data_IF_770202151962
#
_entry.id   IF_770202151962
#
_cell.length_a   1.000
_cell.length_b   1.000
_cell.length_c   1.000
_cell.angle_alpha   90.00
_cell.angle_beta   90.00
_cell.angle_gamma   90.00
#
_symmetry.space_group_name_H-M   'P 1'
#
loop_
_entity.id
_entity.type
_entity.pdbx_description
1 polymer ?
#
# COMPACT_ATOMS: atom_id res chain seq x y z
N UNK A 1 6.04 6.29 -17.43
CA UNK A 1 6.00 6.64 -16.07
C UNK A 1 7.44 7.55 -16.50
N UNK A 2 7.19 9.06 -16.44
CA UNK A 2 8.69 9.72 -16.61
C UNK A 2 9.81 9.96 -15.64
N UNK A 3 9.79 9.34 -14.97
CA UNK A 3 10.71 8.84 -13.86
C UNK A 3 10.71 7.60 -12.98
N UNK A 4 11.41 6.90 -12.52
CA UNK A 4 11.23 5.55 -11.44
C UNK A 4 10.55 6.48 -9.82
N UNK A 5 9.92 5.61 -9.52
CA UNK A 5 9.41 6.21 -7.83
C UNK A 5 10.34 5.92 -7.44
N UNK A 6 10.96 6.60 -6.54
CA UNK A 6 11.75 6.57 -4.79
C UNK A 6 11.57 5.94 -3.99
N UNK A 7 12.23 5.33 -3.18
CA UNK A 7 11.61 4.62 -1.47
C UNK A 7 10.92 6.06 -1.00
N UNK A 8 11.77 7.42 -1.06
CA UNK A 8 11.09 8.06 0.04
C UNK A 8 9.34 8.67 -0.65
N UNK A 9 9.45 8.58 -1.55
CA UNK A 9 7.67 8.80 -2.35
C UNK A 9 6.81 7.52 -1.81
N UNK A 10 7.05 6.21 -2.11
CA UNK A 10 6.62 4.97 -1.48
C UNK A 10 6.46 5.40 -0.07
N UNK A 11 7.04 5.45 1.12
CA UNK A 11 7.02 5.54 2.16
C UNK A 11 6.34 6.82 2.58
N UNK A 12 6.72 7.91 2.00
CA UNK A 12 5.49 9.34 2.38
C UNK A 12 4.17 8.84 1.84
N UNK A 13 3.61 8.17 0.85
CA UNK A 13 2.66 7.75 0.62
C UNK A 13 1.82 7.09 1.05
N UNK A 14 2.45 5.71 1.96
CA UNK A 14 2.50 5.12 3.03
C UNK A 14 1.80 5.43 4.52
N UNK A 15 3.08 6.55 4.86
CA UNK A 15 2.58 7.44 5.99
C UNK A 15 1.80 8.46 5.85
N UNK A 16 1.32 8.95 4.66
CA UNK A 16 0.33 9.99 4.48
C UNK A 16 -0.78 9.25 4.78
N UNK A 17 -1.34 8.28 4.81
CA UNK A 17 -2.80 7.55 5.40
C UNK A 17 -3.06 7.77 6.42
N UNK A 18 -4.22 7.91 6.75
CA UNK A 18 -4.76 8.38 7.89
C UNK A 18 -4.52 6.46 8.89
N UNK A 19 -4.37 6.28 10.35
CA UNK A 19 -4.08 5.14 10.78
C UNK A 19 -5.13 4.47 11.19
N UNK A 20 -6.60 5.21 11.65
CA UNK A 20 -7.93 4.86 11.18
C UNK A 20 -8.90 4.28 10.43
N UNK A 21 -8.14 4.51 8.82
CA UNK A 21 -8.54 4.30 7.39
C UNK A 21 -8.91 2.61 7.80
N UNK A 22 -10.50 2.75 7.08
CA UNK A 22 -10.55 1.27 6.67
C UNK A 22 -9.77 -0.13 6.30
N UNK A 23 -9.73 -1.08 6.92
CA UNK A 23 -8.55 -2.20 6.29
C UNK A 23 -8.92 -2.64 5.27
N UNK A 24 -8.44 -2.99 4.83
CA UNK A 24 -8.33 -3.88 3.05
C UNK A 24 -9.08 -5.71 3.86
N UNK A 25 -9.45 -6.85 2.54
CA UNK A 25 -9.78 -7.75 2.79
C UNK A 25 -9.12 -8.89 4.26
N UNK A 26 -7.61 -7.93 4.35
CA UNK A 26 -6.86 -8.76 5.07
C UNK A 26 -6.77 -8.24 6.26
N UNK A 27 -8.00 -7.28 6.75
CA UNK A 27 -8.31 -6.43 8.16
C UNK A 27 -7.25 -6.09 8.74
N UNK A 28 -5.84 -5.40 7.35
CA UNK A 28 -5.20 -4.72 8.18
C UNK A 28 -5.34 -3.13 7.90
N UNK A 29 -5.08 -2.19 8.81
CA UNK A 29 -4.69 -0.64 8.92
C UNK A 29 -3.46 -0.20 8.38
N UNK A 30 -3.77 1.07 8.25
CA UNK A 30 -2.22 1.86 7.79
C UNK A 30 -1.64 1.56 8.77
N UNK A 31 -1.97 1.75 10.05
CA UNK A 31 -1.30 1.71 11.70
C UNK A 31 -0.53 0.72 11.24
N UNK A 32 -0.48 -0.40 10.63
CA UNK A 32 0.09 -1.80 11.10
C UNK A 32 1.00 -1.80 10.20
N UNK A 33 0.86 -1.75 8.84
CA UNK A 33 2.38 -0.88 7.85
C UNK A 33 3.25 -0.24 8.42
N UNK A 34 2.91 1.09 8.89
CA UNK A 34 3.30 2.25 9.23
C UNK A 34 4.27 1.26 10.91
N UNK A 35 3.74 0.63 11.61
CA UNK A 35 4.43 0.39 12.70
C UNK A 35 5.49 -0.97 12.83
N UNK A 36 5.06 -1.87 11.50
CA UNK A 36 5.82 -2.79 11.10
C UNK A 36 7.18 -2.51 9.71
N UNK A 37 6.98 -1.43 9.65
CA UNK A 37 7.69 -0.67 8.83
C UNK A 37 9.13 -1.21 8.55
N UNK A 38 9.79 -1.16 9.85
CA UNK A 38 11.28 -1.68 9.84
C UNK A 38 11.45 -2.96 9.50
N UNK A 39 10.50 -3.88 9.32
CA UNK A 39 10.13 -5.22 9.03
C UNK A 39 10.34 -5.23 7.58
N UNK A 40 8.99 -4.80 7.02
CA UNK A 40 8.86 -4.86 5.81
C UNK A 40 8.67 -4.31 4.80
N UNK A 41 9.66 -2.69 4.79
CA UNK A 41 9.60 -1.83 3.68
C UNK A 41 10.15 -2.27 3.08
N UNK A 42 11.34 -3.04 2.25
CA UNK A 42 12.15 -3.90 1.54
C UNK A 42 11.10 -4.52 0.69
N UNK A 43 10.27 -5.12 1.22
CA UNK A 43 9.67 -5.96 0.13
C UNK A 43 7.93 -5.49 -0.10
N UNK A 44 7.66 -4.04 0.48
CA UNK A 44 6.71 -2.84 0.00
C UNK A 44 7.18 -2.23 -1.35
N UNK A 45 8.72 -1.86 -1.05
CA UNK A 45 9.39 -1.12 -1.67
C UNK A 45 9.66 -1.62 -3.10
N UNK A 46 9.95 -3.10 -2.75
CA UNK A 46 10.21 -3.63 -4.08
C UNK A 46 9.18 -4.22 -4.95
N UNK A 47 8.04 -4.13 -4.04
CA UNK A 47 6.90 -4.69 -5.55
C UNK A 47 6.06 -3.46 -5.77
N UNK A 48 5.91 -2.29 -4.77
CA UNK A 48 5.70 -1.06 -5.67
C UNK A 48 6.02 -0.29 -6.79
N UNK A 49 8.28 -0.26 -6.32
CA UNK A 49 8.98 -0.68 -7.72
C UNK A 49 8.54 -1.66 -8.97
N UNK A 50 8.05 -2.61 -8.58
CA UNK A 50 8.21 -3.85 -10.00
C UNK A 50 7.04 -3.39 -10.29
N UNK A 51 5.62 -3.24 -9.93
CA UNK A 51 4.39 -2.57 -10.03
C UNK A 51 4.88 -1.35 -11.31
N UNK A 52 5.33 -0.51 -10.89
CA UNK A 52 6.09 0.27 -11.95
C UNK A 52 6.68 0.28 -13.31
N UNK A 53 7.66 -0.62 -12.93
CA UNK A 53 7.96 -1.41 -13.72
C UNK A 53 7.82 -1.81 -15.18
N UNK A 54 6.68 -3.01 -14.53
CA UNK A 54 6.35 -4.36 -15.28
C UNK A 54 4.73 -3.94 -15.81
N UNK A 55 4.32 -3.21 -14.77
CA UNK A 55 2.79 -3.14 -14.52
C UNK A 55 1.58 -3.92 -13.73
N UNK A 56 2.64 -4.98 -13.21
CA UNK A 56 1.85 -6.08 -12.49
C UNK A 56 1.95 -6.23 -11.06
N UNK A 57 1.13 -6.16 -10.49
CA UNK A 57 0.37 -6.28 -9.12
C UNK A 57 0.00 -7.69 -8.44
N UNK A 58 0.63 -8.07 -7.57
CA UNK A 58 -0.16 -9.26 -6.95
C UNK A 58 -1.52 -9.09 -7.18
N UNK A 59 -2.20 -10.36 -7.73
CA UNK A 59 -3.88 -10.34 -7.78
C UNK A 59 -4.54 -10.11 -6.37
N UNK A 60 -4.11 -10.86 -5.67
CA UNK A 60 -4.70 -11.17 -4.10
C UNK A 60 -4.59 -9.53 -3.29
N UNK A 61 -3.68 -8.63 -4.03
CA UNK A 61 -4.26 -6.86 -3.71
C UNK A 61 -4.95 -6.12 -4.10
N UNK A 62 -5.83 -6.83 -5.48
CA UNK A 62 -6.75 -6.13 -5.45
C UNK A 62 -7.78 -6.79 -5.39
N UNK A 63 -8.04 -7.47 -4.38
CA UNK A 63 -9.36 -7.66 -3.46
C UNK A 63 -9.66 -6.08 -2.30
N UNK A 64 -10.92 -6.17 -2.85
CA UNK A 64 -11.55 -4.80 -1.88
C UNK A 64 -12.75 -5.02 -1.40
N UNK A 65 -13.57 -4.64 -0.28
CA UNK A 65 -14.22 -4.70 0.38
C UNK A 65 -14.80 -3.20 0.11
N UNK A 66 -16.07 -3.91 -0.70
CA UNK A 66 -16.91 -2.33 -1.08
C UNK A 66 -18.11 -2.32 0.08
N UNK A 67 -17.82 -1.42 0.94
CA UNK A 67 -19.02 -0.63 2.07
C UNK A 67 -19.90 0.06 1.39
N UNK A 68 -21.22 -0.53 0.99
CA UNK A 68 -21.86 1.00 0.92
C UNK A 68 -22.61 1.99 1.79
N UNK A 69 -22.57 2.90 2.21
CA UNK A 69 -23.63 3.48 3.34
C UNK A 69 -24.73 4.07 2.73
N UNK A 70 -25.35 3.97 3.73
CA UNK A 70 -26.83 4.35 3.48
C UNK A 70 -26.83 6.43 3.36
N UNK A 71 -27.78 6.83 2.76
CA UNK A 71 -27.65 8.57 2.57
C UNK A 71 -29.06 8.88 2.89
#
# INVERSE_FOLDING_TARGET
MIREVSEQEIKDALFSIEDDKSPGPDGFTAAFFKEAWTIIADDVINAIGEFFRNGNILKELNHTIIALLPK
#
